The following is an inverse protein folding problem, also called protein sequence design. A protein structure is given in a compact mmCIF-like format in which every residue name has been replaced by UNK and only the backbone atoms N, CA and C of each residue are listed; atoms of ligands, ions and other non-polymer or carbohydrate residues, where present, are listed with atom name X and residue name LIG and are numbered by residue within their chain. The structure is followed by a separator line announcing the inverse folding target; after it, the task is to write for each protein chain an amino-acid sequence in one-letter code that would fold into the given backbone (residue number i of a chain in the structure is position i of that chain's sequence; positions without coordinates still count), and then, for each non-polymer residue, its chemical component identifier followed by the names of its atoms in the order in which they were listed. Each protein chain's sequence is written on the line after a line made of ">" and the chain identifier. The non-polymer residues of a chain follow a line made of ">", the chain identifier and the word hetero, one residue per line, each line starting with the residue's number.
data_IF_079166030066
#
_entry.id   IF_079166030066
#
_cell.length_a   1.000
_cell.length_b   1.000
_cell.length_c   1.000
_cell.angle_alpha   90.00
_cell.angle_beta   90.00
_cell.angle_gamma   90.00
#
_symmetry.space_group_name_H-M   'P 1'
#
loop_
_entity.id
_entity.type
_entity.pdbx_description
1 polymer ?
#
# COMPACT_ATOMS: atom_id res chain seq x y z
N UNK A 1 -5.99 10.89 -25.89
CA UNK A 1 -5.90 9.07 -26.62
C UNK A 1 -6.56 8.19 -25.34
N UNK A 2 -7.73 7.67 -25.32
CA UNK A 2 -8.76 7.09 -24.42
C UNK A 2 -8.12 5.19 -24.07
N UNK A 3 -7.60 5.13 -22.93
CA UNK A 3 -7.11 4.21 -22.71
C UNK A 3 -8.28 3.33 -21.82
N UNK A 4 -8.75 2.22 -22.90
CA UNK A 4 -9.61 1.43 -22.53
C UNK A 4 -9.27 0.51 -21.64
N UNK A 5 -10.36 0.64 -20.49
CA UNK A 5 -9.58 -0.50 -18.96
C UNK A 5 -10.21 -1.35 -19.36
N UNK A 6 -9.19 -2.47 -18.70
CA UNK A 6 -9.07 -3.99 -18.29
C UNK A 6 -10.18 -4.18 -17.11
N UNK A 7 -11.36 -4.81 -17.54
CA UNK A 7 -12.28 -5.07 -16.55
C UNK A 7 -11.73 -7.06 -16.24
N UNK A 8 -11.98 -7.49 -15.29
CA UNK A 8 -11.75 -9.26 -15.49
C UNK A 8 -12.58 -9.41 -14.52
N UNK A 9 -13.79 -9.76 -14.43
CA UNK A 9 -14.37 -10.87 -13.43
C UNK A 9 -14.49 -12.56 -13.82
N UNK A 10 -13.57 -12.83 -13.19
CA UNK A 10 -13.56 -14.36 -13.34
C UNK A 10 -13.97 -15.23 -11.99
N UNK A 11 -15.32 -16.08 -12.71
CA UNK A 11 -15.69 -16.86 -11.21
C UNK A 11 -14.54 -18.37 -11.26
N UNK A 12 -13.39 -18.09 -11.13
CA UNK A 12 -11.99 -19.06 -10.72
C UNK A 12 -10.98 -17.86 -10.70
N UNK A 13 -10.58 -19.58 -9.77
CA UNK A 13 -9.36 -19.16 -8.84
C UNK A 13 -8.15 -18.70 -10.05
N UNK A 14 -7.32 -17.67 -9.14
CA UNK A 14 -5.66 -17.48 -9.95
C UNK A 14 -4.81 -18.44 -9.19
N UNK A 15 -4.16 -19.16 -9.89
CA UNK A 15 -2.85 -19.79 -9.11
C UNK A 15 -1.49 -19.56 -10.03
N UNK A 16 -0.37 -18.29 -9.49
CA UNK A 16 0.54 -17.88 -10.36
C UNK A 16 1.78 -17.87 -9.60
N UNK A 17 2.73 -18.27 -10.51
CA UNK A 17 4.34 -17.57 -9.62
C UNK A 17 3.92 -16.55 -9.19
N UNK A 18 3.67 -15.20 -10.01
CA UNK A 18 3.49 -13.37 -9.49
C UNK A 18 2.81 -13.35 -10.33
N UNK A 19 1.88 -11.51 -10.05
CA UNK A 19 1.09 -11.09 -11.10
C UNK A 19 1.65 -9.81 -10.15
N UNK A 20 1.58 -8.97 -11.63
CA UNK A 20 2.11 -7.49 -11.71
C UNK A 20 1.15 -6.52 -12.93
N UNK A 21 0.50 -5.80 -12.25
CA UNK A 21 -0.35 -4.77 -12.69
C UNK A 21 0.01 -3.36 -12.90
N UNK A 22 0.11 -2.87 -14.13
CA UNK A 22 0.59 -1.49 -14.72
C UNK A 22 -0.35 -0.80 -15.05
N UNK A 23 -0.67 0.54 -14.41
CA UNK A 23 -1.08 1.53 -15.10
C UNK A 23 0.12 3.20 -15.52
N UNK A 24 -0.27 3.40 -16.53
CA UNK A 24 0.75 4.78 -17.05
C UNK A 24 -0.73 5.75 -17.74
N UNK A 25 -0.59 6.57 -17.46
CA UNK A 25 -1.48 7.78 -17.66
C UNK A 25 -2.60 8.00 -16.32
N UNK A 26 -3.92 7.81 -17.52
CA UNK A 26 -5.33 7.85 -16.50
C UNK A 26 -6.07 6.49 -16.72
N UNK A 27 -5.62 5.19 -17.02
CA UNK A 27 -6.35 4.11 -17.03
C UNK A 27 -6.84 3.99 -15.86
N UNK A 28 -7.59 2.68 -15.89
CA UNK A 28 -8.85 2.02 -14.91
C UNK A 28 -8.20 0.45 -15.07
N UNK A 29 -8.13 -0.28 -14.41
CA UNK A 29 -7.80 -1.63 -14.38
C UNK A 29 -8.98 -2.22 -13.03
N UNK A 30 -9.41 -2.95 -13.22
CA UNK A 30 -10.03 -3.53 -12.10
C UNK A 30 -9.84 -5.38 -12.47
N UNK A 31 -9.54 -5.52 -11.54
CA UNK A 31 -9.28 -7.51 -11.17
C UNK A 31 -10.56 -7.69 -9.88
N UNK A 32 -11.28 -8.71 -10.51
CA UNK A 32 -12.45 -9.28 -9.15
C UNK A 32 -11.97 -10.66 -9.84
N UNK A 33 -11.79 -11.43 -8.57
CA UNK A 33 -11.32 -12.69 -9.18
C UNK A 33 -11.84 -13.47 -7.21
N UNK A 34 -11.95 -14.32 -6.64
CA UNK A 34 -12.47 -14.56 -5.50
C UNK A 34 -11.59 -15.16 -4.88
N UNK A 35 -10.34 -15.65 -5.50
CA UNK A 35 -9.00 -15.96 -4.59
C UNK A 35 -8.10 -16.11 -5.47
N UNK A 36 -6.57 -15.57 -5.09
CA UNK A 36 -6.09 -15.34 -5.90
C UNK A 36 -4.54 -16.13 -5.30
N UNK A 37 -3.65 -16.96 -5.19
CA UNK A 37 -2.69 -17.20 -5.25
C UNK A 37 -1.31 -17.17 -5.68
N UNK A 38 -0.66 -16.38 -5.22
CA UNK A 38 0.74 -16.11 -5.63
C UNK A 38 2.20 -16.78 -4.66
N UNK A 39 2.68 -17.79 -5.44
CA UNK A 39 4.08 -18.88 -5.24
C UNK A 39 5.04 -17.22 -4.83
N UNK A 40 4.62 -16.25 -5.41
CA UNK A 40 6.03 -15.21 -5.24
C UNK A 40 5.62 -13.67 -4.74
N UNK A 41 5.07 -12.56 -6.17
CA UNK A 41 4.80 -11.48 -5.71
C UNK A 41 3.32 -10.51 -6.46
N UNK A 42 2.60 -9.89 -5.29
CA UNK A 42 1.88 -8.76 -6.20
C UNK A 42 2.30 -7.53 -6.39
N UNK A 43 2.48 -7.36 -7.39
CA UNK A 43 3.09 -6.08 -7.89
C UNK A 43 2.19 -5.23 -8.60
N UNK A 44 1.92 -4.36 -8.05
CA UNK A 44 0.98 -3.15 -9.02
C UNK A 44 1.61 -1.59 -8.61
N UNK A 45 1.70 -1.07 -9.37
CA UNK A 45 2.36 -0.06 -9.78
C UNK A 45 0.95 1.07 -10.90
N UNK A 46 1.16 2.29 -10.65
CA UNK A 46 0.13 3.29 -11.22
C UNK A 46 0.97 4.29 -11.06
N UNK A 47 1.67 5.03 -12.19
CA UNK A 47 2.13 6.53 -12.67
C UNK A 47 1.39 7.23 -13.77
N UNK A 48 0.75 8.53 -12.81
CA UNK A 48 -0.43 9.15 -13.55
C UNK A 48 -1.66 9.32 -12.84
N UNK A 49 -2.51 9.58 -13.33
CA UNK A 49 -4.03 9.89 -12.37
C UNK A 49 -4.79 8.34 -12.95
N UNK A 50 -4.41 7.78 -13.29
CA UNK A 50 -5.24 6.24 -13.33
C UNK A 50 -5.52 5.35 -11.94
N UNK A 51 -6.00 4.29 -12.31
CA UNK A 51 -6.41 3.59 -10.75
C UNK A 51 -6.42 1.76 -11.02
N UNK A 52 -5.69 1.29 -10.06
CA UNK A 52 -6.00 -0.30 -10.46
C UNK A 52 -6.96 -0.40 -8.84
N UNK A 53 -8.03 -1.51 -9.11
CA UNK A 53 -8.50 -1.93 -7.60
C UNK A 53 -8.37 -3.72 -8.07
N UNK A 54 -8.07 -3.91 -7.04
CA UNK A 54 -8.37 -5.51 -7.06
C UNK A 54 -9.14 -5.81 -6.21
N UNK A 55 -9.77 -6.65 -6.10
CA UNK A 55 -11.13 -7.33 -5.36
C UNK A 55 -11.25 -8.61 -4.96
N UNK A 56 -11.00 -9.31 -4.57
CA UNK A 56 -10.67 -10.64 -4.22
C UNK A 56 -10.72 -11.19 -3.11
N UNK A 57 -11.42 -12.39 -2.41
CA UNK A 57 -11.99 -12.81 -0.90
C UNK A 57 -10.47 -12.90 -0.20
N UNK A 58 -9.68 -13.46 -0.83
CA UNK A 58 -8.66 -14.06 -0.54
C UNK A 58 -7.53 -13.63 -1.66
N UNK A 59 -6.52 -13.36 -1.25
CA UNK A 59 -5.08 -12.83 -1.76
C UNK A 59 -3.65 -14.06 -0.81
N UNK A 60 -3.02 -14.82 -1.48
CA UNK A 60 -2.22 -15.33 -0.76
C UNK A 60 -0.72 -14.82 -1.41
N UNK A 61 0.05 -14.76 -0.97
CA UNK A 61 1.62 -14.43 -1.87
C UNK A 61 2.69 -14.46 -0.45
N UNK A 62 3.73 -14.28 -1.60
CA UNK A 62 5.25 -14.03 -0.73
C UNK A 62 5.14 -12.82 -0.22
N UNK A 63 4.88 -12.07 -0.78
CA UNK A 63 5.16 -10.28 -0.94
C UNK A 63 3.91 -9.53 -1.66
N UNK A 64 3.66 -8.51 -1.23
CA UNK A 64 2.69 -7.74 -1.82
C UNK A 64 3.51 -6.25 -2.24
N UNK A 65 3.41 -5.80 -3.06
CA UNK A 65 3.89 -4.82 -3.28
C UNK A 65 3.11 -3.62 -4.36
N UNK A 66 2.96 -2.26 -3.77
CA UNK A 66 2.22 -1.08 -4.29
C UNK A 66 3.12 0.14 -4.43
N UNK A 67 3.05 0.31 -5.78
CA UNK A 67 3.63 1.78 -6.20
C UNK A 67 2.56 2.47 -6.76
N UNK A 68 2.72 4.12 -6.09
CA UNK A 68 1.55 4.76 -6.77
C UNK A 68 2.46 6.15 -6.98
N UNK A 69 2.78 6.68 -8.35
CA UNK A 69 3.54 7.68 -8.19
C UNK A 69 2.29 8.86 -9.07
N UNK A 70 1.72 9.89 -8.23
CA UNK A 70 0.63 10.64 -9.04
C UNK A 70 -0.05 11.20 -8.10
N UNK A 71 -1.49 11.36 -8.98
CA UNK A 71 -2.36 11.50 -8.11
C UNK A 71 -4.00 10.59 -8.95
N UNK A 72 -3.39 9.05 -8.70
CA UNK A 72 -4.00 8.00 -9.15
C UNK A 72 -4.45 7.46 -7.54
N UNK A 73 -5.05 5.90 -7.96
CA UNK A 73 -5.24 5.35 -6.80
C UNK A 73 -5.10 3.97 -6.82
N UNK A 74 -4.73 3.08 -5.47
CA UNK A 74 -4.46 1.58 -6.05
C UNK A 74 -5.47 1.21 -4.34
N UNK A 75 -6.27 0.10 -4.83
CA UNK A 75 -7.46 0.14 -3.74
C UNK A 75 -6.93 -1.79 -3.84
N UNK A 76 -6.51 -1.86 -2.94
CA UNK A 76 -6.46 -3.52 -2.55
C UNK A 76 -7.97 -3.73 -1.71
N UNK A 77 -8.76 -4.25 -2.29
CA UNK A 77 -9.43 -4.79 -1.35
C UNK A 77 -9.73 -5.95 -1.47
N UNK A 78 -9.70 -6.70 0.27
CA UNK A 78 -9.68 -8.40 0.32
C UNK A 78 -9.92 -9.17 1.69
N UNK A 79 -10.77 -9.37 1.48
CA UNK A 79 -11.52 -10.70 2.89
C UNK A 79 -10.34 -11.29 3.96
N UNK A 80 -9.05 -11.44 3.04
CA UNK A 80 -8.03 -12.42 3.98
C UNK A 80 -6.85 -12.07 3.02
N UNK A 81 -5.80 -11.59 3.51
CA UNK A 81 -4.77 -11.21 3.49
C UNK A 81 -3.71 -11.66 3.98
N UNK A 82 -2.81 -12.69 3.44
CA UNK A 82 -1.59 -13.83 3.77
C UNK A 82 -0.42 -13.27 3.30
N UNK A 83 0.21 -12.70 3.64
CA UNK A 83 1.60 -12.05 3.09
C UNK A 83 2.89 -12.19 4.20
N UNK A 84 4.30 -12.30 3.48
CA UNK A 84 5.48 -12.21 4.65
C UNK A 84 5.79 -11.05 4.74
N UNK A 85 5.38 -10.52 4.06
CA UNK A 85 5.45 -8.55 3.38
C UNK A 85 4.49 -7.96 2.59
N UNK A 86 4.31 -6.59 3.00
CA UNK A 86 4.00 -5.91 2.63
C UNK A 86 5.04 -4.53 2.15
N UNK A 87 5.33 -3.73 1.03
CA UNK A 87 6.23 -2.64 0.71
C UNK A 87 5.42 -1.84 -0.14
N UNK A 88 4.60 -0.77 0.19
CA UNK A 88 3.92 -0.18 -0.45
C UNK A 88 4.37 1.51 -0.59
N UNK A 89 4.03 2.31 -1.80
CA UNK A 89 4.69 3.65 -1.99
C UNK A 89 4.30 4.44 -2.33
N UNK A 90 3.68 5.80 -1.91
CA UNK A 90 2.54 6.70 -2.66
C UNK A 90 3.97 8.11 -2.65
N UNK A 91 4.08 8.33 -4.12
CA UNK A 91 4.73 9.57 -4.22
C UNK A 91 3.48 10.49 -5.01
N UNK A 92 3.24 11.65 -4.28
CA UNK A 92 2.43 12.77 -4.70
C UNK A 92 1.38 12.87 -3.97
N UNK A 93 0.10 13.09 -4.71
CA UNK A 93 -1.24 13.50 -4.08
C UNK A 93 -2.51 12.58 -3.91
N UNK A 94 -2.23 11.17 -4.50
CA UNK A 94 -2.86 10.24 -4.55
C UNK A 94 -3.45 9.17 -3.78
N UNK A 95 -3.73 8.16 -3.71
CA UNK A 95 -4.24 7.36 -2.32
C UNK A 95 -3.58 5.35 -2.62
N UNK A 96 -2.94 5.40 -1.69
CA UNK A 96 -3.14 3.71 -1.97
C UNK A 96 -4.19 2.88 -0.54
N UNK A 97 -4.58 1.98 -0.44
CA UNK A 97 -5.63 1.52 0.53
C UNK A 97 -5.67 0.02 0.27
N UNK A 98 -5.29 -0.21 1.31
CA UNK A 98 -6.03 -1.70 1.94
C UNK A 98 -6.89 -1.89 3.14
N UNK A 99 -8.04 -1.99 2.02
CA UNK A 99 -9.64 -1.86 2.80
C UNK A 99 -10.02 -2.58 4.24
N UNK A 100 -9.18 -4.11 4.11
CA UNK A 100 -9.58 -4.99 4.73
C UNK A 100 -9.05 -5.41 5.76
N UNK A 101 -9.21 -6.38 6.72
CA UNK A 101 -8.38 -7.10 7.51
C UNK A 101 -7.17 -8.43 6.84
N UNK A 102 -5.88 -8.17 7.16
CA UNK A 102 -4.54 -9.21 7.40
C UNK A 102 -3.61 -8.94 8.47
N UNK A 103 -2.47 -9.62 7.95
CA UNK A 103 -1.58 -9.56 8.70
C UNK A 103 -0.01 -9.85 7.77
N UNK A 104 0.76 -9.03 8.38
CA UNK A 104 2.17 -9.09 7.84
C UNK A 104 3.43 -9.62 8.59
N UNK A 105 4.52 -9.92 8.17
CA UNK A 105 5.44 -10.14 9.13
C UNK A 105 6.03 -8.78 9.28
N UNK A 106 6.61 -8.18 8.27
CA UNK A 106 7.54 -6.81 7.93
C UNK A 106 6.33 -6.07 6.78
N UNK A 107 6.26 -4.89 7.19
CA UNK A 107 5.91 -3.83 6.55
C UNK A 107 6.97 -2.79 6.18
N UNK A 108 7.01 -2.27 4.87
CA UNK A 108 7.85 -0.84 4.65
C UNK A 108 6.81 0.52 4.15
N UNK A 109 7.00 0.89 4.44
CA UNK A 109 5.66 2.31 3.73
C UNK A 109 6.15 3.19 3.74
N UNK A 110 6.20 4.17 2.08
CA UNK A 110 6.89 5.05 2.28
C UNK A 110 5.83 6.24 1.61
N UNK A 111 5.37 7.33 1.87
CA UNK A 111 4.78 8.62 1.82
C UNK A 111 6.07 9.62 1.52
N UNK A 112 5.43 10.34 0.23
CA UNK A 112 6.14 11.24 0.13
C UNK A 112 5.22 12.71 -0.87
N UNK A 113 5.06 13.77 -0.31
CA UNK A 113 4.07 14.59 -0.59
C UNK A 113 2.58 14.25 -0.08
N UNK A 114 1.51 15.28 -0.23
CA UNK A 114 0.32 15.14 0.82
C UNK A 114 -0.52 13.95 0.37
N UNK A 115 -0.36 13.03 -0.65
CA UNK A 115 -1.10 12.00 -0.54
C UNK A 115 -1.47 11.00 0.64
N UNK A 116 -2.45 10.17 0.64
CA UNK A 116 -2.40 9.16 1.64
C UNK A 116 -2.44 7.46 1.94
N UNK A 117 -1.90 6.72 2.32
CA UNK A 117 -0.96 5.50 2.38
C UNK A 117 -2.08 4.90 3.52
N UNK A 118 -3.03 4.19 3.37
CA UNK A 118 -4.13 3.71 4.07
C UNK A 118 -3.61 1.83 4.72
N UNK A 119 -2.61 1.67 5.48
CA UNK A 119 -2.46 0.43 5.63
C UNK A 119 -3.15 -0.09 6.72
N UNK A 120 -4.03 1.08 7.74
CA UNK A 120 -4.45 0.47 8.96
C UNK A 120 -5.38 -0.82 9.35
N UNK A 121 -5.65 -1.60 8.00
CA UNK A 121 -6.79 -3.30 8.07
C UNK A 121 -5.44 -3.71 8.39
N UNK A 122 -4.24 -3.49 7.30
CA UNK A 122 -2.84 -4.70 7.82
C UNK A 122 -2.46 -5.15 9.10
N UNK A 123 -1.99 -5.89 9.96
CA UNK A 123 -1.76 -6.37 11.45
C UNK A 123 -0.29 -6.71 11.05
N UNK A 124 0.86 -5.59 10.91
CA UNK A 124 2.20 -5.89 10.73
C UNK A 124 2.78 -5.98 12.17
N UNK A 125 3.31 -7.40 11.90
CA UNK A 125 4.44 -7.52 13.23
C UNK A 125 5.60 -6.22 13.42
N UNK A 126 6.57 -6.07 12.48
CA UNK A 126 7.29 -5.24 12.22
C UNK A 126 6.51 -4.00 11.06
N UNK A 127 6.78 -2.62 11.41
CA UNK A 127 6.63 -1.91 10.29
C UNK A 127 7.56 -0.63 10.63
N UNK A 128 8.20 -0.20 8.81
CA UNK A 128 9.57 0.86 8.75
C UNK A 128 8.54 1.83 7.81
N UNK A 129 8.21 3.33 8.29
CA UNK A 129 7.69 4.26 8.20
C UNK A 129 8.75 5.17 7.27
N UNK A 130 8.15 5.64 6.06
CA UNK A 130 9.09 6.29 5.93
C UNK A 130 8.37 8.16 5.20
N UNK A 131 8.14 8.95 6.36
CA UNK A 131 7.53 10.44 5.76
C UNK A 131 7.67 11.63 5.29
N UNK A 132 7.89 11.70 3.87
CA UNK A 132 8.16 13.63 3.30
C UNK A 132 6.80 14.17 3.18
N UNK A 133 6.75 15.29 3.83
CA UNK A 133 5.53 16.33 3.62
C UNK A 133 4.56 15.99 4.49
N UNK A 134 3.62 16.44 3.86
CA UNK A 134 2.16 16.82 4.42
C UNK A 134 1.05 15.94 4.55
N UNK A 135 1.28 14.42 3.92
CA UNK A 135 0.36 13.43 3.50
C UNK A 135 0.28 12.63 4.85
N UNK A 136 -1.32 12.01 4.75
CA UNK A 136 -1.18 11.31 5.62
C UNK A 136 -1.08 9.49 5.74
N UNK A 137 -0.51 8.87 6.70
CA UNK A 137 -0.45 7.81 6.71
C UNK A 137 -0.70 7.10 7.74
N UNK A 138 -1.77 5.63 7.69
CA UNK A 138 -2.47 4.89 8.56
C UNK A 138 -1.78 3.57 8.61
N UNK A 139 -1.10 2.96 10.33
CA UNK A 139 -0.61 1.85 10.05
C UNK A 139 -1.08 1.25 11.28
N UNK A 140 -1.13 -0.55 11.27
CA UNK A 140 -1.14 -1.06 12.88
C UNK A 140 -0.03 -1.76 13.00
N UNK A 141 0.44 -1.73 13.94
CA UNK A 141 1.73 -2.62 13.98
C UNK A 141 1.50 -3.16 15.78
N UNK A 142 1.91 -4.44 15.40
CA UNK A 142 1.97 -5.30 17.29
C UNK A 142 3.45 -5.24 18.21
N UNK A 143 4.56 -5.61 17.43
CA UNK A 143 5.57 -5.33 18.09
C UNK A 143 6.70 -4.12 17.93
N UNK A 144 7.02 -3.74 16.73
CA UNK A 144 8.16 -2.81 16.52
C UNK A 144 7.94 -1.97 15.49
N UNK A 145 7.62 -0.60 15.45
CA UNK A 145 7.49 0.72 14.97
C UNK A 145 8.50 1.44 14.47
N UNK A 146 9.27 1.72 13.24
CA UNK A 146 10.64 2.47 13.10
C UNK A 146 9.91 3.44 12.59
N UNK A 147 9.80 5.14 12.78
CA UNK A 147 9.44 5.91 11.68
C UNK A 147 10.00 6.94 11.50
N UNK A 148 10.70 7.30 10.44
CA UNK A 148 11.80 8.09 9.72
C UNK A 148 10.52 8.96 9.60
N UNK A 149 10.90 10.59 9.55
CA UNK A 149 10.25 11.43 9.31
C UNK A 149 11.13 12.73 8.69
N UNK A 150 10.67 13.19 7.57
CA UNK A 150 11.52 14.52 6.68
C UNK A 150 10.79 15.48 6.37
N UNK A 151 10.86 16.74 7.31
CA UNK A 151 9.99 17.38 7.49
C UNK A 151 10.49 19.12 6.39
N UNK A 152 9.34 19.63 5.78
CA UNK A 152 9.92 21.30 5.89
C UNK A 152 8.99 22.14 6.68
N UNK A 153 9.68 22.91 6.95
CA UNK A 153 9.08 24.16 8.23
C UNK A 153 7.67 24.40 7.70
N UNK A 154 6.89 23.53 8.80
CA UNK A 154 5.26 23.92 8.38
C UNK A 154 4.50 22.48 8.02
N UNK A 155 4.99 21.73 8.56
CA UNK A 155 4.38 20.53 8.21
C UNK A 155 3.59 19.36 9.16
N UNK A 156 2.60 19.18 9.34
CA UNK A 156 2.02 18.42 9.98
C UNK A 156 2.12 16.58 9.87
N UNK A 157 2.61 15.88 9.84
CA UNK A 157 2.68 14.00 10.15
C UNK A 157 1.61 13.52 10.64
N UNK A 158 0.87 12.77 10.78
CA UNK A 158 0.00 11.80 11.06
C UNK A 158 0.35 10.67 10.75
N UNK A 159 0.92 9.51 11.80
CA UNK A 159 0.84 8.54 11.96
C UNK A 159 -0.22 7.85 12.95
N UNK A 160 -0.92 7.42 12.59
CA UNK A 160 -2.30 7.15 13.26
C UNK A 160 -2.05 5.78 14.01
N UNK A 161 -2.07 4.98 14.82
CA UNK A 161 -1.87 3.73 15.13
C UNK A 161 -3.22 3.03 15.32
N UNK A 162 -3.38 1.97 15.59
CA UNK A 162 -4.52 1.03 15.50
C UNK A 162 -4.88 0.72 17.12
N UNK A 163 -3.40 0.23 17.71
CA UNK A 163 -3.71 -0.21 18.75
C UNK A 163 -2.21 -0.33 19.85
N UNK A 164 -2.27 -0.06 21.27
CA UNK A 164 -1.23 0.19 22.41
C UNK A 164 -0.23 -0.37 22.34
N UNK A 165 1.71 -0.51 21.68
CA UNK A 165 2.63 -0.58 20.88
C UNK A 165 3.74 -0.62 21.86
N UNK A 166 4.01 -2.07 22.41
CA UNK A 166 5.32 -2.09 23.16
C UNK A 166 6.23 -1.53 23.19
N UNK A 167 6.71 -1.29 21.69
CA UNK A 167 8.01 -0.73 21.20
C UNK A 167 7.99 0.01 20.15
N UNK A 168 7.83 1.72 20.69
CA UNK A 168 8.04 2.84 19.66
C UNK A 168 9.35 3.46 19.47
N UNK A 169 9.91 3.41 18.61
CA UNK A 169 11.18 4.25 17.95
C UNK A 169 10.68 5.51 16.75
N UNK A 170 11.00 6.74 17.27
CA UNK A 170 10.39 7.28 16.44
C UNK A 170 11.89 8.43 16.04
N UNK A 171 11.95 8.58 14.77
CA UNK A 171 13.31 9.23 14.58
C UNK A 171 13.07 10.50 13.59
N UNK A 172 13.14 11.67 14.26
CA UNK A 172 13.32 12.91 13.06
C UNK A 172 14.39 13.51 12.78
N UNK A 173 13.72 12.92 11.08
CA UNK A 173 15.41 13.68 10.47
C UNK A 173 15.00 15.22 10.19
N UNK A 174 16.00 15.97 10.66
CA UNK A 174 16.08 17.00 10.55
C UNK A 174 17.13 17.40 9.48
N UNK A 175 16.74 17.30 8.36
CA UNK A 175 17.47 18.03 6.87
C UNK A 175 17.95 19.33 7.04
N UNK A 176 19.52 19.55 7.42
CA UNK A 176 19.95 20.89 7.60
C UNK A 176 19.45 21.11 6.29
N UNK A 177 18.84 22.07 5.48
CA UNK A 177 18.54 22.52 4.38
C UNK A 177 17.98 24.14 4.54
#
# INVERSE_FOLDING_TARGET
>A
MAHKGANWDGASNATLASLEVEVTGSGLVQLEIPSVNLEGCLDVEVAGSGSVALVTDALVAAEVKTTLSGSGNIVVDTSDLEAQKLDASVYGSGVSSFATAGAVDKETLTLSGPGQLLAGSIVARKSEVDVWGDGDMLVQVTDRLTVSVGMRIGDLVNVKLGKELRNREIRSLYGNG
#
